data_IF_029000145216
#
_entry.id   IF_029000145216
#
_cell.length_a   1.000
_cell.length_b   1.000
_cell.length_c   1.000
_cell.angle_alpha   90.00
_cell.angle_beta   90.00
_cell.angle_gamma   90.00
#
_symmetry.space_group_name_H-M   'P 1'
#
loop_
_entity.id
_entity.type
_entity.pdbx_description
1 polymer ?
#
# COMPACT_ATOMS: atom_id res chain seq x y z
N UNK A 1 35.89 -1.87 27.20
CA UNK A 1 35.78 -1.89 25.52
C UNK A 1 34.25 -1.97 25.35
N UNK A 2 33.53 -1.05 24.39
CA UNK A 2 32.25 -0.84 24.29
C UNK A 2 31.35 -1.55 24.53
N UNK A 3 30.34 -1.26 24.91
CA UNK A 3 29.03 -2.12 25.22
C UNK A 3 28.23 -1.42 23.73
N UNK A 4 27.88 -2.70 23.06
CA UNK A 4 26.97 -2.13 21.73
C UNK A 4 25.60 -2.05 21.99
N UNK A 5 24.99 -1.22 22.11
CA UNK A 5 23.49 -0.64 22.34
C UNK A 5 22.75 -1.32 21.17
N UNK A 6 22.08 -1.97 21.21
CA UNK A 6 21.13 -2.50 20.98
C UNK A 6 20.07 -1.72 20.32
N UNK A 7 19.71 -1.45 18.73
CA UNK A 7 19.46 -0.38 18.03
C UNK A 7 17.26 -0.58 18.84
N UNK A 8 16.79 0.87 19.33
CA UNK A 8 15.46 0.40 20.19
C UNK A 8 14.74 -0.56 19.42
N UNK A 9 13.67 -1.31 20.07
CA UNK A 9 12.90 -1.82 19.27
C UNK A 9 12.17 -1.24 18.28
N UNK A 10 12.30 -1.01 16.87
CA UNK A 10 11.40 -0.44 16.34
C UNK A 10 9.45 -1.02 16.59
N UNK A 11 8.97 0.15 16.41
CA UNK A 11 7.17 -0.32 16.89
C UNK A 11 6.48 -1.35 15.46
N UNK A 12 7.03 -2.43 16.20
CA UNK A 12 6.13 -3.56 15.06
C UNK A 12 4.67 -3.28 15.17
N UNK A 13 4.48 -1.93 14.08
CA UNK A 13 3.34 -1.41 13.77
C UNK A 13 2.48 -2.42 13.65
N UNK A 14 1.13 -2.96 14.10
CA UNK A 14 0.33 -4.73 13.92
C UNK A 14 0.63 -4.76 12.56
N UNK A 15 0.58 -6.20 12.19
CA UNK A 15 0.90 -6.34 10.71
C UNK A 15 -0.57 -6.21 10.74
N UNK A 16 -0.80 -4.66 9.72
CA UNK A 16 -2.04 -4.67 9.44
C UNK A 16 -2.85 -5.61 8.59
N UNK A 17 -3.46 -5.96 8.99
CA UNK A 17 -4.54 -7.02 7.83
C UNK A 17 -5.06 -6.02 7.01
N UNK A 18 -5.45 -4.87 7.13
CA UNK A 18 -5.91 -4.08 5.67
C UNK A 18 -4.81 -3.37 5.00
N UNK A 19 -4.00 -4.54 4.47
CA UNK A 19 -3.56 -3.93 3.36
C UNK A 19 -3.17 -4.87 2.36
N UNK A 20 -3.63 -4.19 0.72
CA UNK A 20 -3.08 -4.84 -0.33
C UNK A 20 -1.76 -4.58 -1.13
N UNK A 21 -1.24 -5.68 -1.73
CA UNK A 21 -0.01 -5.31 -2.45
C UNK A 21 -0.82 -5.78 -4.08
N UNK A 22 -0.18 -4.52 -4.68
CA UNK A 22 -0.73 -4.68 -5.97
C UNK A 22 0.21 -4.98 -6.84
N UNK A 23 0.61 -5.75 -7.95
CA UNK A 23 1.67 -6.71 -8.35
C UNK A 23 1.21 -6.24 -9.87
N UNK A 24 1.92 -6.15 -10.85
CA UNK A 24 1.34 -6.13 -12.37
C UNK A 24 1.50 -7.76 -12.97
N UNK A 25 0.36 -8.46 -12.48
CA UNK A 25 -0.11 -9.88 -12.49
C UNK A 25 -1.15 -9.86 -13.33
N UNK A 26 -1.80 -10.94 -14.23
CA UNK A 26 -2.94 -11.31 -14.13
C UNK A 26 -4.17 -11.16 -13.63
N UNK A 27 -4.31 -10.54 -12.68
CA UNK A 27 -5.32 -10.00 -12.14
C UNK A 27 -5.83 -8.95 -12.67
N UNK A 28 -7.38 -8.14 -13.12
CA UNK A 28 -7.81 -7.27 -13.13
C UNK A 28 -8.17 -6.02 -12.77
N UNK A 29 -8.17 -4.92 -13.04
CA UNK A 29 -8.05 -3.76 -12.06
C UNK A 29 -9.25 -3.63 -11.08
N UNK A 30 -10.34 -4.14 -11.32
CA UNK A 30 -11.85 -4.58 -10.59
C UNK A 30 -11.24 -5.89 -9.27
N UNK A 31 -10.21 -6.77 -9.63
CA UNK A 31 -10.30 -7.45 -8.61
C UNK A 31 -9.64 -6.79 -7.22
N UNK A 32 -8.70 -5.80 -7.04
CA UNK A 32 -8.16 -5.00 -6.11
C UNK A 32 -9.32 -3.72 -5.85
N UNK A 33 -10.18 -3.24 -6.77
CA UNK A 33 -11.22 -2.31 -6.36
C UNK A 33 -12.15 -2.92 -4.94
N UNK A 34 -12.59 -4.16 -5.65
CA UNK A 34 -13.61 -5.06 -4.76
C UNK A 34 -13.17 -5.13 -3.81
N UNK A 35 -11.65 -5.42 -3.34
CA UNK A 35 -10.45 -5.98 -2.09
C UNK A 35 -10.67 -5.06 -1.37
N UNK A 36 -10.71 -3.71 -2.03
CA UNK A 36 -10.31 -2.50 -1.19
C UNK A 36 -11.74 -2.47 -0.13
N UNK A 37 -12.67 -2.18 -1.44
CA UNK A 37 -13.92 -2.04 -0.72
C UNK A 37 -14.43 -2.83 0.43
N UNK A 38 -13.87 -4.18 0.32
CA UNK A 38 -14.48 -5.19 1.35
C UNK A 38 -13.63 -4.40 2.63
N UNK A 39 -12.30 -4.67 2.46
CA UNK A 39 -11.37 -3.64 3.43
C UNK A 39 -11.55 -2.90 4.19
N UNK A 40 -12.39 -1.79 3.73
CA UNK A 40 -12.89 -0.34 3.73
C UNK A 40 -13.68 -0.83 4.87
N UNK A 41 -14.69 -1.70 4.55
CA UNK A 41 -15.77 -1.80 5.07
C UNK A 41 -15.37 -2.54 6.39
N UNK A 42 -14.06 -3.41 6.42
CA UNK A 42 -14.09 -4.43 7.92
C UNK A 42 -12.90 -3.90 8.57
N UNK A 43 -12.21 -2.87 8.09
CA UNK A 43 -11.17 -2.26 9.13
C UNK A 43 -11.33 -0.83 8.74
N UNK A 44 -12.66 0.25 8.43
CA UNK A 44 -12.27 1.56 8.43
C UNK A 44 -11.19 2.06 7.16
N UNK A 45 -9.58 1.43 7.07
CA UNK A 45 -8.77 1.76 6.54
C UNK A 45 -8.53 0.85 5.73
N UNK A 46 -7.83 1.10 4.40
CA UNK A 46 -6.97 0.24 3.68
C UNK A 46 -5.75 0.83 3.06
N UNK A 47 -4.59 0.33 3.03
CA UNK A 47 -3.51 0.30 2.50
C UNK A 47 -3.23 -0.29 1.51
N UNK A 48 -2.77 0.84 0.28
CA UNK A 48 -2.69 -0.07 -1.03
C UNK A 48 -0.80 0.19 -1.37
N UNK A 49 -0.08 -0.86 -1.78
CA UNK A 49 1.17 -0.65 -1.67
C UNK A 49 1.51 -1.41 -3.54
N UNK A 50 2.70 -0.83 -4.41
CA UNK A 50 3.03 -0.98 -5.36
C UNK A 50 4.19 -0.85 -5.57
N UNK A 51 4.79 -1.74 -6.60
CA UNK A 51 6.56 -1.41 -7.19
C UNK A 51 5.94 -1.09 -8.77
N UNK A 52 6.92 -0.45 -9.17
CA UNK A 52 7.56 -0.56 -10.63
C UNK A 52 6.39 0.26 -11.09
N UNK A 53 6.02 -0.66 -12.77
CA UNK A 53 5.13 -0.49 -13.34
C UNK A 53 3.52 -0.24 -12.62
N UNK A 54 3.28 -1.45 -11.19
CA UNK A 54 2.15 -1.03 -10.75
C UNK A 54 1.33 -0.45 -9.99
N UNK A 55 2.37 0.70 -9.78
CA UNK A 55 2.59 2.07 -8.98
C UNK A 55 0.76 2.76 -9.72
N UNK A 56 0.77 2.69 -11.07
CA UNK A 56 -0.35 3.25 -11.80
C UNK A 56 -1.72 2.46 -11.60
N UNK A 57 -1.86 1.98 -11.34
CA UNK A 57 -2.43 0.70 -11.19
C UNK A 57 -3.25 0.97 -9.74
N UNK A 58 -2.67 1.21 -8.69
CA UNK A 58 -2.79 1.66 -7.30
C UNK A 58 -3.44 2.92 -7.04
N UNK A 59 -2.61 3.87 -8.18
CA UNK A 59 -3.22 5.24 -8.28
C UNK A 59 -4.96 5.35 -8.83
N UNK A 60 -4.70 4.36 -9.96
CA UNK A 60 -6.11 4.29 -10.68
C UNK A 60 -7.10 3.96 -9.47
N UNK A 61 -6.94 2.75 -8.58
CA UNK A 61 -7.62 2.23 -8.12
C UNK A 61 -8.14 3.20 -6.66
N UNK A 62 -7.08 3.88 -6.35
CA UNK A 62 -7.32 5.14 -5.37
C UNK A 62 -8.56 6.19 -5.59
N UNK A 63 -8.19 6.41 -7.10
CA UNK A 63 -9.03 7.32 -7.85
C UNK A 63 -10.49 7.11 -7.82
N UNK A 64 -10.41 5.56 -8.23
CA UNK A 64 -11.74 4.80 -8.30
C UNK A 64 -12.74 4.99 -7.02
N UNK A 65 -11.89 4.64 -5.78
CA UNK A 65 -12.79 4.78 -4.94
C UNK A 65 -13.07 6.23 -4.09
N UNK A 66 -12.08 7.06 -4.64
CA UNK A 66 -12.71 8.02 -3.71
C UNK A 66 -13.57 9.42 -5.21
N UNK A 67 -13.93 9.05 -6.10
CA UNK A 67 -14.48 8.78 -7.20
C UNK A 67 -16.40 8.54 -6.84
N UNK A 68 -16.07 7.47 -6.38
CA UNK A 68 -17.32 6.96 -5.94
C UNK A 68 -17.63 7.22 -4.08
N UNK A 69 -17.16 7.94 -4.06
CA UNK A 69 -17.07 9.01 -2.22
C UNK A 69 -17.10 7.55 -1.32
N UNK A 70 -16.34 6.71 -1.54
CA UNK A 70 -15.80 5.58 -1.15
C UNK A 70 -15.19 5.38 -0.05
N UNK A 71 -14.13 6.73 -0.30
CA UNK A 71 -12.90 6.35 0.28
C UNK A 71 -12.06 8.10 0.21
N UNK A 72 -11.44 8.17 1.67
CA UNK A 72 -10.51 9.28 1.24
C UNK A 72 -9.52 8.93 1.48
N UNK A 73 -7.92 10.19 0.71
CA UNK A 73 -6.90 9.68 0.90
C UNK A 73 -6.59 10.48 2.75
N UNK A 74 -5.71 8.80 3.11
CA UNK A 74 -5.38 9.72 4.32
C UNK A 74 -4.01 9.86 4.08
N UNK A 75 -2.65 9.27 3.44
CA UNK A 75 -1.66 9.43 3.74
C UNK A 75 -0.98 8.98 2.35
N UNK A 76 0.03 9.30 1.60
CA UNK A 76 0.94 8.60 0.05
C UNK A 76 1.99 8.71 0.93
N UNK A 77 3.00 7.66 0.46
CA UNK A 77 4.27 7.70 0.40
C UNK A 77 5.16 7.35 -0.40
N UNK A 78 6.27 7.54 -0.82
CA UNK A 78 7.09 6.73 -1.63
C UNK A 78 8.24 6.75 -1.22
N UNK A 79 9.15 5.19 -1.43
CA UNK A 79 10.30 5.60 -1.50
C UNK A 79 10.82 4.15 -2.08
N UNK A 80 12.26 3.93 -1.92
CA UNK A 80 13.13 3.37 -3.40
C UNK A 80 13.63 2.21 -2.29
N UNK A 81 13.61 0.94 -2.80
CA UNK A 81 13.98 -0.22 -2.36
C UNK A 81 15.38 -0.72 -3.37
N UNK A 82 16.33 -0.79 -2.79
CA UNK A 82 17.28 -1.65 -3.15
C UNK A 82 17.07 -3.18 -3.29
N UNK A 83 16.98 -3.72 -5.04
CA UNK A 83 16.96 -5.09 -4.87
C UNK A 83 18.00 -5.84 -4.97
N UNK A 84 18.41 -6.90 -4.31
CA UNK A 84 19.49 -7.99 -4.62
C UNK A 84 18.88 -8.96 -5.73
N UNK A 85 19.43 -8.84 -6.83
CA UNK A 85 19.39 -10.23 -7.77
C UNK A 85 20.38 -11.36 -7.78
N UNK A 86 19.86 -12.35 -6.51
CA UNK A 86 20.54 -13.16 -6.45
C UNK A 86 21.36 -14.26 -7.88
N UNK A 87 20.74 -13.95 -9.27
CA UNK A 87 21.04 -15.06 -9.77
C UNK A 87 21.85 -14.44 -10.57
N UNK A 88 22.87 -12.77 -11.03
CA UNK A 88 23.61 -12.25 -11.53
C UNK A 88 24.59 -11.73 -10.54
N UNK A 89 24.80 -11.80 -9.40
CA UNK A 89 25.45 -11.03 -8.39
C UNK A 89 25.77 -9.67 -8.70
N UNK A 90 24.75 -9.05 -9.25
CA UNK A 90 25.37 -7.31 -9.62
C UNK A 90 23.30 -6.67 -8.84
N UNK A 91 24.08 -5.89 -8.18
CA UNK A 91 22.80 -4.90 -7.40
C UNK A 91 21.96 -4.37 -8.68
N UNK A 92 20.84 -4.90 -9.42
CA UNK A 92 20.14 -4.27 -9.90
C UNK A 92 18.84 -3.44 -9.22
N UNK A 93 18.57 -2.42 -9.72
CA UNK A 93 17.56 -1.34 -9.63
C UNK A 93 17.02 -0.99 -8.55
N UNK A 94 16.56 -0.31 -7.88
CA UNK A 94 16.41 0.53 -6.99
C UNK A 94 15.08 0.66 -7.63
N UNK A 95 13.99 -0.42 -6.97
CA UNK A 95 12.36 -0.71 -7.30
C UNK A 95 12.10 1.09 -6.64
N UNK A 96 11.16 1.64 -6.97
CA UNK A 96 10.16 2.51 -6.19
C UNK A 96 8.96 1.71 -5.58
N UNK A 97 8.68 1.92 -4.35
CA UNK A 97 7.60 1.41 -3.85
C UNK A 97 6.45 2.85 -3.74
N UNK A 98 5.35 2.52 -3.86
CA UNK A 98 4.07 3.33 -3.76
C UNK A 98 3.61 2.95 -2.41
N UNK A 99 3.56 3.70 -1.59
CA UNK A 99 2.19 3.31 -0.21
C UNK A 99 1.40 4.43 -0.34
N UNK A 100 -0.05 3.87 -0.37
CA UNK A 100 -0.70 4.84 -0.16
C UNK A 100 -2.06 4.23 0.62
N UNK A 101 -2.59 5.30 2.17
CA UNK A 101 -3.63 5.13 2.97
C UNK A 101 -4.76 5.62 2.58
N UNK A 102 -5.69 5.25 2.29
CA UNK A 102 -7.25 5.55 2.28
C UNK A 102 -8.21 4.68 3.40
N UNK A 103 -9.04 5.95 4.24
CA UNK A 103 -10.40 5.45 5.13
C UNK A 103 -11.19 5.84 4.53
N UNK A 104 -11.96 4.60 4.92
CA UNK A 104 -13.62 4.70 4.56
C UNK A 104 -14.35 6.16 4.59
N UNK A 105 -15.19 6.77 4.16
CA UNK A 105 -16.12 8.06 3.79
C UNK A 105 -17.36 7.50 4.47
N UNK A 106 -17.15 7.86 5.66
CA UNK A 106 -19.01 7.54 6.79
C UNK A 106 -19.35 8.42 5.71
N UNK A 107 -20.26 8.72 4.67
CA UNK A 107 -21.21 10.31 4.80
C UNK A 107 -22.55 9.32 5.57
N UNK A 108 -22.58 10.03 6.57
CA UNK A 108 -23.84 10.01 7.33
C UNK A 108 -24.89 11.11 6.71
N UNK A 109 -25.42 10.22 5.83
CA UNK A 109 -27.02 11.00 5.12
C UNK A 109 -27.94 11.20 6.39
N UNK A 110 -27.47 12.28 6.94
CA UNK A 110 -28.50 13.18 7.65
C UNK A 110 -29.28 14.07 6.98
N UNK A 111 -30.50 13.55 6.18
CA UNK A 111 -31.46 14.70 5.87
C UNK A 111 -32.67 13.48 6.28
#
# INVERSE_FOLDING_TARGET
MATVALPPPQPIEPQKKNRIQVSNTKKPLFFYVNLAKRYIQQHNEVELSALGMAITTVVTIAEILKNNGLATEKKVSTSTVGMKDESKGRLVQKAKVFSGVIQHTVFHSGF
#
